data_IF_215999495396
#
_entry.id   IF_215999495396
#
_cell.length_a   1.000
_cell.length_b   1.000
_cell.length_c   1.000
_cell.angle_alpha   90.00
_cell.angle_beta   90.00
_cell.angle_gamma   90.00
#
_symmetry.space_group_name_H-M   'P 1'
#
loop_
_entity.id
_entity.type
_entity.pdbx_description
1 polymer ?
#
# COMPACT_ATOMS: atom_id res chain seq x y z
N UNK A 1 -36.64 2.89 19.65
CA UNK A 1 -37.69 2.41 18.33
C UNK A 1 -37.04 2.15 17.33
N UNK A 2 -36.57 1.11 16.66
CA UNK A 2 -35.87 1.19 15.04
C UNK A 2 -36.72 2.07 14.23
N UNK A 3 -36.16 2.78 13.39
CA UNK A 3 -36.61 3.94 11.92
C UNK A 3 -35.98 3.67 11.06
N UNK A 4 -36.24 4.05 9.73
CA UNK A 4 -35.12 4.41 8.37
C UNK A 4 -34.97 5.57 8.63
N UNK A 5 -34.25 6.14 8.22
CA UNK A 5 -33.38 7.64 7.59
C UNK A 5 -32.52 7.54 6.99
N UNK A 6 -32.86 9.01 5.98
CA UNK A 6 -31.71 9.79 5.32
C UNK A 6 -30.92 10.04 5.58
N UNK A 7 -29.54 10.36 5.27
CA UNK A 7 -28.35 10.82 5.88
C UNK A 7 -28.28 12.01 5.14
N UNK A 8 -28.19 13.11 5.65
CA UNK A 8 -28.53 14.61 5.39
C UNK A 8 -27.41 15.39 5.15
N UNK A 9 -26.53 15.28 6.16
CA UNK A 9 -25.15 16.24 6.33
C UNK A 9 -24.30 14.83 7.40
N UNK A 10 -22.96 15.03 7.01
CA UNK A 10 -22.00 14.41 7.63
C UNK A 10 -20.68 15.01 8.19
N UNK A 11 -20.92 16.61 8.33
CA UNK A 11 -19.89 17.26 8.37
C UNK A 11 -20.07 17.97 9.78
N UNK A 12 -19.75 16.61 10.81
CA UNK A 12 -19.35 16.85 12.55
C UNK A 12 -18.31 17.78 12.86
N UNK A 13 -19.16 19.11 13.30
CA UNK A 13 -18.04 19.93 14.22
C UNK A 13 -17.47 19.44 15.07
N UNK A 14 -17.70 18.49 15.44
CA UNK A 14 -16.73 18.33 16.95
C UNK A 14 -16.33 16.20 16.46
N UNK A 15 -16.13 16.09 15.15
CA UNK A 15 -15.70 14.90 14.77
C UNK A 15 -16.02 13.71 15.92
N UNK A 16 -17.21 13.50 15.95
CA UNK A 16 -17.56 12.08 16.92
C UNK A 16 -18.24 11.34 15.91
N UNK A 17 -18.49 11.77 14.92
CA UNK A 17 -19.03 10.94 14.11
C UNK A 17 -20.70 10.86 13.96
N UNK A 18 -21.12 11.67 14.31
CA UNK A 18 -22.51 12.32 14.06
C UNK A 18 -23.03 12.34 12.49
N UNK A 19 -24.18 12.23 12.44
CA UNK A 19 -24.77 12.20 11.06
C UNK A 19 -26.12 12.62 11.00
N UNK A 20 -26.38 13.64 10.68
CA UNK A 20 -27.50 14.85 10.37
C UNK A 20 -28.74 13.72 9.56
N UNK A 21 -29.78 13.22 10.10
CA UNK A 21 -30.71 12.45 9.87
C UNK A 21 -32.05 13.13 9.45
N UNK A 22 -32.45 12.46 8.75
CA UNK A 22 -34.26 12.56 8.22
C UNK A 22 -34.79 10.96 8.03
N UNK A 23 -35.27 11.24 9.28
CA UNK A 23 -36.42 10.10 9.96
C UNK A 23 -37.58 10.03 9.06
N UNK A 24 -37.62 8.89 8.76
CA UNK A 24 -38.81 8.26 7.47
C UNK A 24 -39.89 7.59 8.31
N UNK A 25 -41.41 8.22 7.88
CA UNK A 25 -41.98 9.53 7.23
C UNK A 25 -41.95 10.38 7.89
N UNK A 26 -41.89 9.71 9.01
CA UNK A 26 -42.16 10.73 10.31
C UNK A 26 -42.03 12.37 10.19
N UNK A 27 -40.03 12.72 9.50
CA UNK A 27 -39.73 13.89 9.02
C UNK A 27 -39.53 14.35 8.07
N UNK A 28 -40.53 13.99 6.94
CA UNK A 28 -40.61 14.38 5.66
C UNK A 28 -41.11 16.00 5.23
N UNK A 29 -41.41 16.26 6.08
CA UNK A 29 -41.25 18.14 6.28
C UNK A 29 -40.83 19.14 7.08
N UNK A 30 -39.79 18.48 7.79
CA UNK A 30 -39.04 19.23 8.54
C UNK A 30 -37.79 19.34 7.13
N UNK A 31 -37.59 21.10 7.48
CA UNK A 31 -36.32 21.76 7.40
C UNK A 31 -35.38 21.30 7.64
N UNK A 32 -34.33 20.92 7.45
CA UNK A 32 -32.69 20.26 7.23
C UNK A 32 -32.43 20.85 8.17
N UNK A 33 -32.17 22.27 9.63
CA UNK A 33 -31.89 23.17 10.22
C UNK A 33 -32.76 22.50 11.43
N UNK A 34 -33.83 21.81 11.17
CA UNK A 34 -34.69 21.20 12.57
C UNK A 34 -34.00 19.43 12.46
N UNK A 35 -33.56 18.81 11.88
CA UNK A 35 -33.01 17.57 11.68
C UNK A 35 -32.28 17.52 12.96
N UNK A 36 -32.65 15.80 13.37
CA UNK A 36 -31.55 15.51 14.27
C UNK A 36 -29.93 15.41 14.30
N UNK A 37 -29.05 15.50 14.87
CA UNK A 37 -27.96 14.79 14.60
C UNK A 37 -27.93 13.48 15.41
N UNK A 38 -27.95 12.31 15.07
CA UNK A 38 -27.71 11.10 15.32
C UNK A 38 -26.19 10.55 15.52
N UNK A 39 -25.56 9.86 17.01
CA UNK A 39 -24.88 9.06 16.66
C UNK A 39 -24.83 7.75 16.59
N UNK A 40 -23.67 7.35 16.25
CA UNK A 40 -23.35 5.88 16.10
C UNK A 40 -23.75 5.07 17.34
N UNK A 41 -24.54 3.81 16.74
CA UNK A 41 -24.67 3.19 18.02
C UNK A 41 -23.91 2.63 18.40
N UNK A 42 -23.25 2.29 19.84
CA UNK A 42 -22.42 1.54 20.30
C UNK A 42 -22.33 0.13 20.14
N UNK A 43 -22.68 -1.13 19.59
CA UNK A 43 -22.25 -2.36 19.77
C UNK A 43 -21.24 -2.95 20.95
N UNK A 44 -21.65 -2.70 22.30
CA UNK A 44 -20.55 -3.62 23.18
C UNK A 44 -20.79 -5.03 23.02
N UNK A 45 -21.44 -5.67 21.97
CA UNK A 45 -21.27 -7.00 21.39
C UNK A 45 -19.53 -7.67 21.06
N UNK A 46 -19.03 -7.37 20.55
CA UNK A 46 -18.02 -7.68 20.27
C UNK A 46 -16.60 -7.76 21.29
N UNK A 47 -17.32 -7.66 22.74
CA UNK A 47 -16.47 -8.03 23.71
C UNK A 47 -14.86 -7.16 23.99
N UNK A 48 -15.33 -5.69 23.27
CA UNK A 48 -14.62 -4.86 23.43
C UNK A 48 -14.62 -4.35 24.99
N UNK A 49 -13.25 -4.76 25.48
CA UNK A 49 -12.88 -4.03 26.82
C UNK A 49 -13.20 -2.48 26.78
N UNK A 50 -13.56 -1.91 28.31
CA UNK A 50 -13.52 -0.84 28.05
C UNK A 50 -11.76 0.34 28.11
N UNK A 51 -10.74 -0.66 28.29
CA UNK A 51 -9.27 -0.69 28.51
C UNK A 51 -8.79 -1.41 26.75
N UNK A 52 -8.00 -0.34 25.56
CA UNK A 52 -7.54 -1.07 24.41
C UNK A 52 -8.40 -1.73 23.79
N UNK A 53 -9.60 -1.50 23.26
CA UNK A 53 -10.23 -2.77 22.21
C UNK A 53 -9.95 -1.54 20.74
N UNK A 54 -10.47 -2.66 19.94
CA UNK A 54 -10.45 -2.15 18.03
C UNK A 54 -11.39 -0.93 18.49
N UNK A 55 -10.89 -0.08 17.32
CA UNK A 55 -12.78 0.63 16.97
C UNK A 55 -11.84 0.90 15.12
N UNK A 56 -13.64 1.30 14.99
CA UNK A 56 -13.58 1.66 13.61
C UNK A 56 -14.15 2.91 13.27
N UNK A 57 -13.96 4.13 12.32
CA UNK A 57 -14.53 4.98 11.71
C UNK A 57 -15.04 5.08 10.39
N UNK A 58 -16.22 4.86 10.20
CA UNK A 58 -16.44 4.90 9.22
C UNK A 58 -18.31 5.72 9.42
N UNK A 59 -18.00 6.59 8.42
CA UNK A 59 -19.40 7.67 8.46
C UNK A 59 -20.21 7.03 6.90
N UNK A 60 -21.41 7.13 7.18
CA UNK A 60 -22.07 6.47 6.01
C UNK A 60 -22.14 7.84 5.27
N UNK A 61 -22.39 7.63 3.39
CA UNK A 61 -22.25 8.63 2.45
C UNK A 61 -23.67 9.28 2.72
N UNK A 62 -23.72 10.73 2.12
CA UNK A 62 -24.96 11.56 1.70
C UNK A 62 -25.73 10.73 0.98
N UNK A 63 -27.05 11.39 1.22
CA UNK A 63 -28.41 10.78 0.35
C UNK A 63 -28.40 8.84 0.67
N UNK A 64 -27.28 8.36 1.64
CA UNK A 64 -27.73 7.00 1.79
C UNK A 64 -28.77 6.62 2.68
N UNK A 65 -29.63 5.32 2.80
CA UNK A 65 -30.18 5.13 4.00
C UNK A 65 -30.00 4.39 4.78
N UNK A 66 -30.10 4.56 6.03
CA UNK A 66 -29.44 4.21 7.42
C UNK A 66 -30.81 3.18 8.30
N UNK A 67 -30.33 2.45 9.55
CA UNK A 67 -31.31 2.35 10.48
C UNK A 67 -31.28 2.97 11.54
N UNK A 68 -31.95 3.77 11.63
CA UNK A 68 -31.70 4.61 13.06
C UNK A 68 -32.55 4.18 14.40
N UNK A 69 -31.97 4.14 15.91
CA UNK A 69 -33.16 3.73 16.88
C UNK A 69 -33.15 5.35 17.49
N UNK A 70 -34.39 5.59 17.94
CA UNK A 70 -35.04 6.72 18.33
C UNK A 70 -35.53 6.69 19.77
N UNK A 71 -35.06 7.21 20.30
CA UNK A 71 -35.52 7.28 22.29
C UNK A 71 -37.20 7.59 22.24
N UNK A 72 -38.08 7.22 22.84
CA UNK A 72 -39.62 7.44 22.90
C UNK A 72 -40.01 8.58 23.05
N UNK A 73 -39.00 9.55 23.89
CA UNK A 73 -39.71 10.71 23.59
C UNK A 73 -38.32 12.11 22.71
N UNK A 74 -38.24 10.98 21.91
CA UNK A 74 -37.30 11.49 20.35
C UNK A 74 -36.11 12.56 20.46
N UNK A 75 -35.81 12.36 22.07
CA UNK A 75 -34.75 13.46 22.11
C UNK A 75 -33.62 12.74 22.15
N UNK A 76 -32.99 11.76 21.57
CA UNK A 76 -31.97 10.56 21.41
C UNK A 76 -32.43 9.69 20.24
N UNK A 77 -31.11 10.07 19.67
CA UNK A 77 -31.11 9.41 18.02
C UNK A 77 -29.79 8.52 17.83
N UNK A 78 -29.71 7.21 17.69
CA UNK A 78 -28.65 6.55 17.51
C UNK A 78 -28.74 6.05 16.27
N UNK A 79 -27.89 5.70 14.90
CA UNK A 79 -27.68 4.91 13.69
C UNK A 79 -26.72 3.96 14.05
N UNK A 80 -27.70 3.29 13.10
CA UNK A 80 -27.13 1.74 13.38
C UNK A 80 -26.51 1.11 12.06
N UNK A 81 -25.05 1.17 12.29
CA UNK A 81 -23.85 0.61 11.17
C UNK A 81 -23.59 -0.64 11.49
N UNK A 82 -23.17 -1.40 10.88
CA UNK A 82 -23.10 -2.90 10.75
C UNK A 82 -21.55 -2.84 11.21
N UNK A 83 -20.56 -2.13 11.15
CA UNK A 83 -18.98 -1.82 12.27
C UNK A 83 -19.41 -1.15 13.68
N UNK A 84 -18.82 -1.72 14.43
CA UNK A 84 -18.48 -1.29 15.69
C UNK A 84 -17.92 -0.05 15.51
N UNK A 85 -18.59 0.98 15.87
CA UNK A 85 -18.13 2.58 15.36
C UNK A 85 -17.88 2.41 17.45
N UNK A 86 -17.02 2.82 17.59
CA UNK A 86 -16.33 3.74 19.26
C UNK A 86 -16.10 2.27 20.02
N UNK A 87 -14.60 2.32 20.19
CA UNK A 87 -14.44 1.89 21.86
C UNK A 87 -13.98 2.93 22.43
N UNK A 88 -13.64 3.28 23.86
CA UNK A 88 -12.77 4.14 24.55
C UNK A 88 -11.42 4.34 24.30
N UNK A 89 -10.93 5.44 23.77
CA UNK A 89 -9.54 5.80 23.06
C UNK A 89 -10.06 6.31 21.70
N UNK A 90 -11.43 6.57 21.06
CA UNK A 90 -11.05 6.61 19.71
C UNK A 90 -11.20 8.37 20.05
N UNK A 91 -10.12 8.82 18.90
CA UNK A 91 -9.81 10.16 18.30
C UNK A 91 -9.95 9.99 17.22
N UNK A 92 -10.61 10.73 16.47
CA UNK A 92 -10.15 11.25 15.12
C UNK A 92 -9.15 11.73 14.53
N UNK A 93 -8.93 12.57 15.36
CA UNK A 93 -7.64 13.63 15.01
C UNK A 93 -6.20 13.15 15.19
N UNK A 94 -6.42 12.15 16.21
CA UNK A 94 -5.26 11.05 16.68
C UNK A 94 -5.04 10.00 15.63
N UNK A 95 -6.09 9.82 15.23
CA UNK A 95 -5.93 8.26 14.10
C UNK A 95 -5.26 8.89 12.63
N UNK A 96 -5.74 10.24 12.29
CA UNK A 96 -5.28 11.03 11.55
C UNK A 96 -4.29 11.75 11.38
N UNK A 97 -3.91 11.91 12.58
CA UNK A 97 -2.39 12.77 12.27
C UNK A 97 -1.40 11.00 12.60
N UNK A 98 -1.55 10.22 13.06
CA UNK A 98 -0.79 8.85 12.67
C UNK A 98 -0.96 8.22 11.50
N UNK A 99 -1.92 7.95 10.57
CA UNK A 99 -1.57 8.12 9.20
C UNK A 99 -0.69 8.79 8.15
N UNK A 100 -1.00 10.26 8.38
CA UNK A 100 -0.65 11.14 7.62
C UNK A 100 1.17 11.39 8.07
N UNK A 101 1.26 11.18 9.37
CA UNK A 101 2.74 11.29 9.65
C UNK A 101 3.76 9.68 9.22
N UNK A 102 2.81 8.61 9.08
CA UNK A 102 3.19 7.26 8.52
C UNK A 102 3.39 7.09 7.25
N UNK A 103 2.58 8.04 6.34
CA UNK A 103 2.56 7.38 4.93
C UNK A 103 3.14 9.58 4.46
N UNK A 104 4.36 9.54 4.22
CA UNK A 104 5.06 10.45 3.19
C UNK A 104 4.31 10.96 2.34
N UNK A 105 3.94 10.47 1.62
CA UNK A 105 3.64 10.81 0.24
C UNK A 105 1.42 10.67 0.25
N UNK A 106 1.16 10.57 1.20
CA UNK A 106 -0.06 10.46 1.45
C UNK A 106 -1.06 12.13 1.23
N UNK A 107 -1.91 11.89 -0.15
CA UNK A 107 -2.86 12.88 -0.20
C UNK A 107 -3.54 13.93 1.22
N UNK A 108 -3.94 15.14 1.22
CA UNK A 108 -4.81 15.84 2.23
C UNK A 108 -5.80 15.17 2.31
N UNK A 109 -6.29 14.67 3.63
CA UNK A 109 -6.96 13.83 3.98
C UNK A 109 -8.38 14.65 5.18
N UNK A 110 -9.50 14.77 4.40
CA UNK A 110 -10.26 15.70 4.87
C UNK A 110 -11.41 15.19 5.96
N UNK A 111 -11.79 14.60 7.06
CA UNK A 111 -12.89 14.78 7.35
C UNK A 111 -14.86 14.66 6.81
N UNK A 112 -15.33 13.81 6.53
CA UNK A 112 -15.13 12.29 7.38
C UNK A 112 -14.11 11.37 6.75
N UNK A 113 -13.36 11.59 5.86
CA UNK A 113 -12.50 10.58 5.01
C UNK A 113 -10.95 10.67 5.63
N UNK A 114 -10.00 9.82 6.41
CA UNK A 114 -10.42 7.99 5.58
C UNK A 114 -11.12 8.04 6.52
N UNK A 115 -11.84 6.40 5.89
CA UNK A 115 -12.48 5.88 7.29
C UNK A 115 -11.60 4.55 7.45
N UNK A 116 -11.25 4.11 8.95
CA UNK A 116 -10.38 3.51 8.84
C UNK A 116 -10.84 2.21 10.26
N UNK A 117 -9.92 1.14 10.54
CA UNK A 117 -10.11 0.36 11.56
C UNK A 117 -8.60 0.31 12.72
N UNK A 118 -8.87 0.27 13.49
CA UNK A 118 -7.68 0.13 14.43
C UNK A 118 -7.81 -1.10 15.20
N UNK A 119 -6.86 -2.07 15.24
CA UNK A 119 -6.94 -3.19 15.67
C UNK A 119 -6.12 -2.95 17.68
N UNK A 120 -6.37 -4.41 18.33
CA UNK A 120 -6.19 -4.13 19.33
C UNK A 120 -4.33 -4.46 19.54
N UNK A 121 -3.85 -4.60 18.52
CA UNK A 121 -2.04 -4.58 18.30
C UNK A 121 -1.78 -3.59 18.02
N UNK A 122 -2.60 -1.88 17.60
CA UNK A 122 -2.81 -0.65 17.35
C UNK A 122 -2.46 -1.13 15.39
N UNK A 123 -2.58 -1.65 15.33
CA UNK A 123 -2.68 -1.80 13.50
C UNK A 123 -3.92 -0.88 12.88
N UNK A 124 -3.40 0.13 11.87
CA UNK A 124 -4.37 0.93 11.30
C UNK A 124 -4.80 0.03 10.29
N UNK A 125 -6.05 -0.22 9.76
CA UNK A 125 -6.47 0.11 8.13
C UNK A 125 -7.19 0.86 7.53
N UNK A 126 -7.14 1.62 6.70
CA UNK A 126 -7.77 3.10 6.44
C UNK A 126 -7.98 2.50 4.93
N UNK A 127 -9.22 3.68 4.17
CA UNK A 127 -9.85 3.22 3.19
C UNK A 127 -10.08 5.03 3.07
N UNK A 128 -9.91 6.15 1.70
CA UNK A 128 -10.29 7.00 1.88
C UNK A 128 -10.89 7.27 0.14
N UNK A 129 -12.31 7.51 0.16
CA UNK A 129 -13.11 7.14 -0.71
C UNK A 129 -13.28 8.69 -2.19
N UNK A 130 -13.02 9.93 -0.79
CA UNK A 130 -12.32 11.28 -1.59
C UNK A 130 -11.56 10.66 -2.49
N UNK A 131 -10.11 10.31 -1.72
CA UNK A 131 -9.19 10.24 -2.46
C UNK A 131 -8.76 9.24 -3.35
N UNK A 132 -9.36 8.33 -2.95
CA UNK A 132 -9.16 6.83 -3.61
C UNK A 132 -7.89 6.02 -3.28
N UNK A 133 -7.55 6.52 -1.83
CA UNK A 133 -6.38 6.41 -1.05
C UNK A 133 -6.70 5.01 -0.24
N UNK A 134 -6.09 3.80 0.05
CA UNK A 134 -6.20 2.78 1.11
C UNK A 134 -4.89 2.59 1.50
N UNK A 135 -4.38 1.64 3.04
CA UNK A 135 -3.91 1.20 3.28
C UNK A 135 -3.70 0.69 4.55
N UNK A 136 -2.84 -0.37 5.22
CA UNK A 136 -2.49 -0.66 6.72
C UNK A 136 -0.83 -0.24 6.80
N UNK A 137 -1.29 0.33 7.95
CA UNK A 137 0.07 0.51 8.37
C UNK A 137 0.20 -0.27 9.98
N UNK A 138 1.19 -0.54 10.20
CA UNK A 138 1.71 -1.12 11.64
C UNK A 138 2.52 -0.50 12.69
N UNK A 139 2.32 -1.45 13.94
CA UNK A 139 2.63 -0.25 14.64
C UNK A 139 4.24 -0.04 14.57
N UNK A 140 5.06 -1.01 13.75
CA UNK A 140 7.02 -0.87 13.73
C UNK A 140 6.78 0.33 12.57
N UNK A 141 5.95 1.38 12.39
CA UNK A 141 6.18 2.31 10.91
C UNK A 141 5.89 1.23 9.76
N UNK A 142 6.00 0.11 9.72
CA UNK A 142 5.67 -0.72 7.94
C UNK A 142 4.32 -0.44 7.84
N UNK A 143 4.31 -0.12 6.32
CA UNK A 143 3.28 0.19 6.03
C UNK A 143 2.96 -0.53 4.69
N UNK A 144 1.19 -0.31 3.93
CA UNK A 144 0.90 -0.89 2.60
C UNK A 144 0.22 0.21 2.62
N UNK A 145 0.75 0.92 1.05
CA UNK A 145 -0.24 1.64 0.91
C UNK A 145 -1.08 1.80 -0.62
N UNK A 146 -1.90 1.39 -1.03
CA UNK A 146 -2.80 1.82 -2.45
C UNK A 146 -2.62 3.34 -2.64
N UNK A 147 -2.32 4.04 -3.74
CA UNK A 147 -2.50 5.29 -3.50
C UNK A 147 -3.88 5.23 -5.12
N UNK A 148 -3.61 6.35 -4.92
CA UNK A 148 -4.86 7.03 -6.34
C UNK A 148 -4.91 6.48 -7.65
N UNK A 149 -3.21 6.26 -7.96
CA UNK A 149 -3.39 6.32 -9.49
C UNK A 149 -2.71 4.39 -9.51
N UNK A 150 -3.55 4.04 -8.69
CA UNK A 150 -3.15 2.36 -7.87
C UNK A 150 -1.85 2.21 -8.03
N UNK A 151 -1.01 2.59 -7.88
CA UNK A 151 0.63 2.36 -7.46
C UNK A 151 0.18 1.63 -6.34
N UNK A 152 1.34 0.78 -5.72
CA UNK A 152 1.07 0.28 -4.63
C UNK A 152 2.60 -0.20 -3.94
N UNK A 153 2.56 0.36 -2.81
CA UNK A 153 4.07 0.71 -1.85
C UNK A 153 3.90 -0.16 -1.10
N UNK A 154 4.79 -0.81 -0.63
CA UNK A 154 5.10 -1.54 1.07
C UNK A 154 6.44 -0.54 1.43
N UNK A 155 6.74 0.09 2.29
CA UNK A 155 7.77 0.63 2.83
C UNK A 155 7.82 -0.36 4.80
N UNK A 156 9.28 0.00 4.68
CA UNK A 156 9.57 -0.74 6.22
C UNK A 156 11.52 -0.16 6.20
N UNK A 157 11.14 1.24 7.74
CA UNK A 157 12.23 2.14 7.45
C UNK A 157 12.74 2.60 6.41
N UNK A 158 13.72 2.41 5.90
CA UNK A 158 14.65 3.11 4.44
C UNK A 158 14.18 2.40 3.26
N UNK A 159 13.55 1.24 3.27
CA UNK A 159 13.45 0.02 2.37
C UNK A 159 11.91 0.18 2.03
N UNK A 160 12.00 0.26 0.44
CA UNK A 160 10.47 0.16 0.11
C UNK A 160 10.24 -0.69 -1.08
N UNK A 161 9.18 -1.12 -1.66
CA UNK A 161 9.06 -1.67 -2.91
C UNK A 161 7.50 -1.29 -3.68
N UNK A 162 7.72 -0.97 -4.81
CA UNK A 162 6.51 -0.20 -5.34
C UNK A 162 6.76 -0.78 -6.55
N UNK A 163 5.27 -0.66 -6.97
CA UNK A 163 4.63 -1.42 -8.08
C UNK A 163 3.89 -0.26 -8.77
N UNK A 164 4.57 0.31 -9.84
CA UNK A 164 4.37 1.82 -10.26
C UNK A 164 2.48 1.13 -11.37
N UNK A 165 1.79 2.15 -11.82
CA UNK A 165 0.71 2.01 -12.22
C UNK A 165 1.00 1.82 -13.80
N UNK A 166 2.41 1.45 -14.46
CA UNK A 166 2.69 0.72 -15.99
C UNK A 166 3.10 -0.29 -16.02
N UNK A 167 3.35 -1.24 -14.41
CA UNK A 167 3.38 -2.69 -14.08
C UNK A 167 5.19 -2.71 -13.42
N UNK A 168 5.81 -1.49 -14.14
CA UNK A 168 7.41 -1.16 -13.71
C UNK A 168 7.76 -1.38 -12.13
N UNK A 169 8.65 -2.54 -11.55
CA UNK A 169 9.03 -2.29 -10.14
C UNK A 169 10.25 -2.29 -9.70
N UNK A 170 9.80 -0.97 -8.77
CA UNK A 170 11.05 0.02 -8.00
C UNK A 170 11.53 -0.95 -6.89
N UNK A 171 12.79 -1.49 -5.89
CA UNK A 171 12.73 -1.72 -4.59
C UNK A 171 14.39 -0.99 -4.78
N UNK A 172 13.75 -0.24 -3.74
CA UNK A 172 15.17 0.75 -2.81
C UNK A 172 15.02 0.23 -1.62
N UNK A 173 16.39 0.15 -1.65
CA UNK A 173 17.06 -0.17 0.02
C UNK A 173 18.57 0.91 0.59
N UNK A 174 19.22 0.81 1.38
CA UNK A 174 19.54 1.63 1.83
C UNK A 174 21.23 2.16 0.82
N UNK A 175 21.40 0.98 0.44
CA UNK A 175 22.40 0.96 -0.46
C UNK A 175 22.65 0.38 -1.69
N UNK A 176 21.38 0.38 -2.19
CA UNK A 176 20.89 0.08 -4.13
C UNK A 176 19.79 0.12 -3.93
N UNK A 177 19.16 0.27 -5.60
CA UNK A 177 18.04 0.78 -5.88
C UNK A 177 17.80 -0.25 -7.16
N UNK A 178 16.67 -0.99 -6.88
CA UNK A 178 16.28 -1.89 -8.30
C UNK A 178 15.04 -1.59 -8.90
N UNK A 179 15.35 -1.13 -10.69
CA UNK A 179 13.98 -0.66 -11.10
C UNK A 179 13.74 -1.76 -12.70
N UNK A 180 12.90 -2.62 -12.03
CA UNK A 180 12.18 -3.33 -13.48
C UNK A 180 11.41 -2.61 -14.19
N UNK A 181 12.08 -1.80 -14.97
CA UNK A 181 10.80 -1.01 -16.33
C UNK A 181 10.38 -2.15 -16.87
N UNK A 182 9.14 -1.76 -17.02
CA UNK A 182 8.38 -2.74 -17.68
C UNK A 182 8.18 -2.10 -19.36
N UNK A 183 8.05 -0.97 -19.33
CA UNK A 183 7.82 -0.22 -20.44
C UNK A 183 8.95 -0.90 -21.43
N UNK A 184 10.70 -0.07 -20.87
CA UNK A 184 11.52 -0.71 -21.82
C UNK A 184 11.96 -1.95 -22.05
N UNK A 185 11.58 -2.63 -21.02
CA UNK A 185 12.06 -3.99 -20.89
C UNK A 185 13.52 -4.17 -20.26
N UNK A 186 13.60 -3.60 -19.22
CA UNK A 186 15.34 -3.26 -19.00
C UNK A 186 14.87 -3.24 -17.22
N UNK A 187 15.88 -4.01 -16.70
CA UNK A 187 16.58 -4.30 -15.15
C UNK A 187 17.49 -3.10 -15.30
N UNK A 188 17.53 -2.25 -14.29
CA UNK A 188 18.10 -0.74 -13.94
C UNK A 188 18.68 -0.89 -12.37
N UNK A 189 19.78 -0.73 -11.94
CA UNK A 189 20.29 -0.67 -10.93
C UNK A 189 20.98 0.85 -10.70
N UNK A 190 20.71 1.45 -9.42
CA UNK A 190 20.77 2.60 -8.88
C UNK A 190 21.77 2.83 -7.75
N UNK A 191 22.24 3.60 -6.89
CA UNK A 191 22.63 4.04 -6.10
C UNK A 191 23.83 2.56 -5.42
N UNK A 192 24.55 1.85 -6.39
CA UNK A 192 25.39 0.73 -5.28
C UNK A 192 26.52 0.94 -5.18
N UNK A 193 26.58 0.72 -4.26
CA UNK A 193 27.99 0.24 -3.31
C UNK A 193 28.55 -1.04 -3.32
N UNK A 194 29.38 -1.46 -4.01
CA UNK A 194 29.94 -2.94 -3.97
C UNK A 194 28.76 -3.51 -4.40
N UNK A 195 28.69 -3.52 -5.95
CA UNK A 195 27.24 -5.13 -6.97
C UNK A 195 28.31 -6.21 -6.68
N UNK A 196 27.89 -7.36 -5.93
CA UNK A 196 28.23 -9.13 -6.00
C UNK A 196 27.02 -9.06 -7.45
N UNK A 197 27.26 -9.86 -8.08
CA UNK A 197 26.10 -10.50 -8.48
C UNK A 197 26.74 -12.21 -8.86
N UNK A 198 26.11 -12.90 -8.19
CA UNK A 198 26.89 -14.09 -8.38
C UNK A 198 26.56 -15.53 -9.46
N UNK A 199 25.98 -14.86 -10.03
CA UNK A 199 25.46 -15.13 -11.48
C UNK A 199 24.74 -15.11 -12.39
N UNK A 200 24.93 -14.68 -13.38
CA UNK A 200 23.46 -14.31 -14.62
C UNK A 200 23.34 -15.60 -15.46
N UNK A 201 22.00 -15.83 -15.61
CA UNK A 201 21.88 -17.10 -16.48
C UNK A 201 20.63 -16.66 -17.59
N UNK A 202 21.46 -17.03 -19.05
CA UNK A 202 20.97 -16.28 -19.94
C UNK A 202 20.13 -17.32 -20.98
N UNK A 203 19.29 -17.41 -21.48
CA UNK A 203 18.96 -18.15 -22.82
C UNK A 203 19.89 -17.86 -24.26
N UNK A 204 19.44 -19.13 -24.70
CA UNK A 204 20.77 -19.46 -25.74
C UNK A 204 19.59 -17.78 -26.96
N UNK A 205 21.19 -17.60 -27.31
CA UNK A 205 20.33 -16.25 -28.33
C UNK A 205 20.33 -14.79 -27.63
N UNK A 206 20.42 -15.03 -26.67
CA UNK A 206 20.22 -13.63 -25.30
C UNK A 206 20.93 -12.64 -26.18
N UNK A 207 21.09 -11.44 -25.33
CA UNK A 207 22.32 -10.52 -25.28
C UNK A 207 22.05 -9.86 -24.04
N UNK A 208 22.71 -9.73 -23.61
CA UNK A 208 23.58 -8.73 -22.11
C UNK A 208 23.87 -7.69 -22.43
N UNK A 209 23.51 -6.65 -22.16
CA UNK A 209 23.96 -5.46 -22.27
C UNK A 209 24.29 -4.46 -21.05
N UNK A 210 25.34 -4.60 -20.00
CA UNK A 210 25.68 -3.42 -18.86
C UNK A 210 26.23 -2.37 -19.43
N UNK A 211 25.24 -1.14 -18.92
CA UNK A 211 25.83 0.46 -19.15
C UNK A 211 25.96 0.25 -17.73
N UNK A 212 27.22 1.08 -17.54
CA UNK A 212 27.70 1.52 -16.03
C UNK A 212 27.56 3.25 -16.92
N UNK A 213 26.79 3.57 -15.99
CA UNK A 213 27.01 5.47 -15.81
C UNK A 213 28.82 5.66 -15.67
N UNK A 214 29.62 5.16 -14.89
CA UNK A 214 31.12 4.85 -15.19
C UNK A 214 31.61 5.11 -16.68
N UNK A 215 32.09 6.24 -17.30
CA UNK A 215 32.70 6.27 -18.43
C UNK A 215 33.54 4.60 -19.31
N UNK A 216 34.13 3.87 -17.94
CA UNK A 216 34.66 2.66 -18.30
C UNK A 216 33.94 1.52 -18.39
N UNK A 217 33.71 0.59 -19.27
CA UNK A 217 33.00 -0.29 -19.55
C UNK A 217 31.59 -0.90 -20.11
N UNK A 218 31.16 -0.55 -21.12
CA UNK A 218 30.20 -1.21 -21.75
C UNK A 218 30.42 -2.82 -21.85
N UNK A 219 30.21 -3.77 -20.64
CA UNK A 219 30.54 -5.26 -20.90
C UNK A 219 29.03 -5.59 -21.92
N UNK A 220 29.77 -5.91 -22.93
CA UNK A 220 28.50 -6.74 -23.66
C UNK A 220 29.25 -8.58 -24.01
N UNK A 221 28.35 -9.04 -23.01
CA UNK A 221 28.32 -10.37 -23.05
C UNK A 221 28.11 -11.23 -24.38
N UNK A 222 28.15 -10.98 -25.12
CA UNK A 222 28.00 -12.42 -26.62
C UNK A 222 27.82 -13.52 -26.08
N UNK A 223 26.29 -13.70 -26.20
CA UNK A 223 26.07 -15.23 -26.10
C UNK A 223 26.80 -15.99 -27.43
N UNK A 224 27.64 -16.58 -27.51
CA UNK A 224 28.32 -17.67 -27.87
C UNK A 224 26.94 -18.25 -29.08
N UNK A 225 27.36 -17.99 -30.40
CA UNK A 225 26.95 -18.90 -31.41
C UNK A 225 27.91 -19.62 -31.39
N UNK A 226 27.26 -20.80 -31.45
CA UNK A 226 27.89 -22.01 -32.02
C UNK A 226 29.25 -22.45 -32.12
N UNK A 227 30.46 -22.62 -31.35
CA UNK A 227 31.35 -23.55 -31.71
C UNK A 227 30.96 -24.91 -31.09
N UNK A 228 30.37 -26.13 -31.56
CA UNK A 228 29.61 -27.09 -31.48
C UNK A 228 30.60 -27.92 -31.91
N UNK A 229 31.93 -27.72 -32.07
CA UNK A 229 32.96 -28.61 -32.97
C UNK A 229 34.56 -28.53 -32.03
N UNK A 230 35.13 -28.91 -31.16
CA UNK A 230 36.36 -29.49 -30.29
C UNK A 230 36.41 -29.81 -28.93
N UNK A 231 35.40 -30.77 -28.50
CA UNK A 231 35.50 -31.67 -27.48
C UNK A 231 35.61 -33.53 -28.49
N UNK A 232 35.85 -33.85 -29.50
CA UNK A 232 35.73 -35.02 -29.43
C UNK A 232 37.07 -35.65 -28.60
N UNK A 233 36.68 -35.41 -27.67
CA UNK A 233 38.09 -36.45 -26.59
C UNK A 233 37.71 -37.42 -26.53
N UNK A 234 38.33 -38.91 -27.21
CA UNK A 234 38.07 -40.06 -26.70
C UNK A 234 37.21 -40.29 -25.80
N UNK A 235 35.98 -40.96 -25.54
CA UNK A 235 35.34 -41.65 -24.88
C UNK A 235 33.81 -41.86 -25.41
N UNK A 236 34.16 -43.29 -25.29
CA UNK A 236 33.13 -44.55 -25.96
C UNK A 236 32.72 -44.62 -24.52
N UNK A 237 30.97 -44.08 -24.73
CA UNK A 237 30.07 -44.28 -23.85
C UNK A 237 29.11 -43.60 -23.80
N UNK A 238 27.91 -44.50 -24.11
CA UNK A 238 26.71 -44.12 -24.25
C UNK A 238 25.67 -43.33 -22.80
N UNK A 239 25.13 -42.23 -22.90
CA UNK A 239 24.37 -41.63 -21.54
C UNK A 239 23.48 -40.93 -22.81
N UNK A 240 22.30 -41.08 -23.07
CA UNK A 240 21.03 -40.50 -23.14
C UNK A 240 20.49 -39.09 -21.92
N UNK A 241 20.42 -38.24 -22.88
CA UNK A 241 19.25 -37.22 -22.25
C UNK A 241 19.96 -36.91 -20.58
N UNK A 242 20.22 -35.43 -20.81
CA UNK A 242 20.16 -34.74 -19.73
C UNK A 242 20.25 -33.35 -19.91
N UNK A 243 19.42 -32.54 -20.11
CA UNK A 243 19.36 -30.82 -20.83
C UNK A 243 21.03 -30.65 -19.98
N UNK A 244 21.93 -29.76 -21.13
CA UNK A 244 23.13 -29.38 -20.58
C UNK A 244 23.19 -27.97 -19.51
N UNK A 245 23.04 -28.07 -18.83
CA UNK A 245 22.93 -27.01 -17.71
C UNK A 245 24.32 -26.28 -18.18
N UNK A 246 24.79 -25.11 -18.98
CA UNK A 246 25.62 -24.60 -19.18
C UNK A 246 25.25 -22.70 -17.94
N UNK A 247 26.23 -23.35 -16.96
CA UNK A 247 26.05 -22.65 -15.87
C UNK A 247 27.56 -21.40 -16.18
N UNK A 248 27.15 -19.89 -16.97
CA UNK A 248 27.97 -19.11 -16.52
C UNK A 248 28.79 -18.62 -15.06
N UNK A 249 29.89 -19.07 -14.57
CA UNK A 249 30.81 -18.68 -13.53
C UNK A 249 31.23 -17.11 -14.24
N UNK A 250 30.87 -15.71 -13.95
CA UNK A 250 31.53 -14.96 -13.96
C UNK A 250 32.44 -14.38 -12.94
N UNK A 251 33.35 -14.86 -12.84
CA UNK A 251 34.38 -14.01 -11.14
C UNK A 251 34.56 -12.80 -12.03
N UNK A 252 33.24 -11.98 -11.22
CA UNK A 252 33.41 -10.41 -10.93
C UNK A 252 34.93 -10.13 -9.88
N UNK A 253 35.63 -9.54 -10.10
CA UNK A 253 36.84 -8.92 -8.86
C UNK A 253 35.70 -8.53 -7.92
N UNK A 254 36.37 -8.91 -6.85
CA UNK A 254 36.15 -9.14 -5.40
C UNK A 254 35.42 -7.40 -4.23
N UNK A 255 35.83 -6.17 -5.60
CA UNK A 255 35.61 -4.88 -4.49
C UNK A 255 35.47 -4.35 -5.97
N UNK A 256 34.53 -3.55 -5.94
CA UNK A 256 34.65 -2.38 -6.81
C UNK A 256 34.17 -1.03 -6.32
N UNK A 257 35.24 0.00 -5.83
CA UNK A 257 35.04 1.01 -4.47
C UNK A 257 35.13 1.65 -6.13
N UNK A 258 33.82 2.19 -5.77
CA UNK A 258 33.71 4.05 -6.77
C UNK A 258 33.43 5.04 -5.99
N UNK A 259 34.32 5.48 -5.43
CA UNK A 259 34.07 7.27 -5.43
C UNK A 259 33.81 8.45 -6.38
N UNK A 260 32.46 9.21 -5.97
CA UNK A 260 32.86 10.19 -6.71
C UNK A 260 31.84 10.09 -7.98
N UNK A 261 30.64 11.25 -7.98
CA UNK A 261 29.85 12.39 -9.10
C UNK A 261 30.77 12.69 -9.94
N UNK A 262 30.26 12.60 -11.29
CA UNK A 262 30.54 13.57 -11.91
C UNK A 262 29.42 13.64 -13.36
N UNK A 263 28.49 14.81 -13.29
CA UNK A 263 27.74 14.87 -14.65
C UNK A 263 29.25 15.92 -15.42
N UNK A 264 28.60 15.72 -17.28
CA UNK A 264 28.94 16.87 -17.83
C UNK A 264 27.58 16.49 -19.37
N UNK A 265 27.14 17.78 -19.17
CA UNK A 265 26.33 18.01 -20.70
C UNK A 265 25.28 17.10 -21.64
#
# INVERSE_FOLDING_TARGET
MKRLALVIDTNDSDKQGKIKLRILPEMNMMSENHLPWARPQIHNSYGLSKEEGSYSHKIPELDTLVYCEVSDDWTSFYYLDEIPFYGPGYSYEDTLSFIQESIEELEEQTYPQPSYTKTKDGTVEFHNTETGESGIIYPSGTYFHVRSDGTLKVQSGETSVEILENGSIQLTGSNVSFLFDNENKKLILTDVENLEIAGIVMGIGEKMTILTDSNDTVWRIHGFEENLTKLKGNTSGNVNNAPSLVGLVVNMPTSIKTNSTLHIS
#
